data_IF_143362860971
#
_entry.id   IF_143362860971
#
_cell.length_a   1.000
_cell.length_b   1.000
_cell.length_c   1.000
_cell.angle_alpha   90.00
_cell.angle_beta   90.00
_cell.angle_gamma   90.00
#
_symmetry.space_group_name_H-M   'P 1'
#
loop_
_entity.id
_entity.type
_entity.pdbx_description
1 polymer ?
#
# COMPACT_ATOMS: atom_id res chain seq x y z
N UNK A 1 61.00 10.63 -12.04
CA UNK A 1 60.80 9.74 -11.42
C UNK A 1 59.14 10.26 -10.35
N UNK A 2 58.27 9.93 -11.04
CA UNK A 2 56.79 10.48 -10.56
C UNK A 2 56.33 11.60 -10.63
N UNK A 3 55.45 12.01 -11.86
CA UNK A 3 54.51 12.20 -12.21
C UNK A 3 53.33 12.56 -10.43
N UNK A 4 52.78 13.72 -10.27
CA UNK A 4 52.14 14.08 -9.77
C UNK A 4 50.66 13.58 -10.56
N UNK A 5 49.38 13.08 -10.47
CA UNK A 5 48.58 12.54 -11.21
C UNK A 5 47.47 13.45 -10.71
N UNK A 6 47.35 14.27 -11.46
CA UNK A 6 45.93 15.06 -11.42
C UNK A 6 44.78 14.32 -11.37
N UNK A 7 43.71 14.53 -10.64
CA UNK A 7 42.65 14.20 -9.96
C UNK A 7 41.74 14.14 -11.53
N UNK A 8 41.68 12.80 -11.95
CA UNK A 8 40.79 12.39 -12.98
C UNK A 8 39.79 12.85 -12.92
N UNK A 9 39.45 13.89 -14.62
CA UNK A 9 37.81 14.42 -14.73
C UNK A 9 36.79 13.02 -14.81
N UNK A 10 36.56 12.25 -14.44
CA UNK A 10 35.97 10.96 -14.89
C UNK A 10 35.44 10.62 -13.39
N UNK A 11 36.22 11.25 -12.29
CA UNK A 11 35.29 10.44 -11.03
C UNK A 11 34.02 11.56 -10.18
N UNK A 12 34.57 12.71 -11.08
CA UNK A 12 32.95 13.97 -10.73
C UNK A 12 32.14 13.54 -11.83
N UNK A 13 32.48 13.01 -12.53
CA UNK A 13 30.82 11.85 -13.35
C UNK A 13 29.89 11.13 -12.98
N UNK A 14 30.37 10.58 -11.31
CA UNK A 14 28.79 9.96 -10.58
C UNK A 14 28.53 10.97 -10.17
N UNK A 15 27.14 11.13 -10.96
CA UNK A 15 26.22 11.83 -10.71
C UNK A 15 25.50 11.89 -9.46
N UNK A 16 24.68 12.73 -9.10
CA UNK A 16 24.54 12.71 -7.38
C UNK A 16 23.36 11.78 -7.00
N UNK A 17 24.26 11.02 -6.65
CA UNK A 17 22.73 10.21 -5.92
C UNK A 17 22.30 11.14 -4.68
N UNK A 18 21.32 12.05 -4.69
CA UNK A 18 20.69 12.68 -3.47
C UNK A 18 20.63 11.44 -2.93
N UNK A 19 21.64 10.91 -1.48
CA UNK A 19 20.98 10.08 -0.37
C UNK A 19 19.62 10.85 0.36
N UNK A 20 18.46 10.50 -0.02
CA UNK A 20 17.39 10.72 0.15
C UNK A 20 17.17 9.36 1.70
N UNK A 21 17.02 10.03 2.83
CA UNK A 21 16.56 9.30 4.02
C UNK A 21 15.29 9.69 4.41
N UNK A 22 14.90 8.29 5.40
CA UNK A 22 13.28 8.09 5.86
C UNK A 22 13.56 7.10 6.84
N UNK A 23 12.61 7.27 8.32
CA UNK A 23 12.33 6.19 8.94
C UNK A 23 12.29 5.03 8.52
N UNK A 24 11.21 5.05 7.63
CA UNK A 24 10.48 3.70 6.97
C UNK A 24 10.27 3.62 4.69
N UNK A 25 11.31 2.61 4.69
CA UNK A 25 10.91 2.36 2.90
C UNK A 25 9.72 1.25 2.90
N UNK A 26 9.04 1.60 2.12
CA UNK A 26 8.23 0.47 1.85
C UNK A 26 8.02 0.58 0.17
N UNK A 27 8.10 -1.05 -0.35
CA UNK A 27 8.23 -1.20 -1.46
C UNK A 27 6.60 -2.28 -1.95
N UNK A 28 6.87 -0.98 -2.90
CA UNK A 28 5.00 -1.64 -3.64
C UNK A 28 4.19 -1.17 -2.84
N UNK A 29 3.08 -0.13 -3.51
CA UNK A 29 2.37 0.81 -3.29
C UNK A 29 0.67 0.30 -3.24
N UNK A 30 0.37 -0.96 -2.94
CA UNK A 30 -0.69 -1.78 -3.31
C UNK A 30 -1.51 -1.94 -1.89
N UNK A 31 -2.16 -2.92 -1.46
CA UNK A 31 -3.22 -2.49 -0.42
C UNK A 31 -2.65 -2.46 1.23
N UNK A 32 -1.71 -4.05 1.19
CA UNK A 32 -0.71 -3.65 2.43
C UNK A 32 0.30 -2.25 2.46
N UNK A 33 0.93 -2.38 1.31
CA UNK A 33 1.85 -0.81 1.33
C UNK A 33 1.34 0.36 1.74
N UNK A 34 0.34 1.02 0.69
CA UNK A 34 -0.54 2.09 0.94
C UNK A 34 -1.04 1.82 2.65
N UNK A 35 -1.63 0.94 2.87
CA UNK A 35 -2.33 0.91 4.47
C UNK A 35 -1.02 0.59 5.98
N UNK A 36 0.17 0.34 5.76
CA UNK A 36 1.31 0.38 6.66
C UNK A 36 2.00 2.05 6.36
N UNK A 37 2.18 2.04 5.12
CA UNK A 37 2.40 3.61 5.06
C UNK A 37 1.84 4.38 5.82
N UNK A 38 0.56 4.39 5.50
CA UNK A 38 -0.49 5.28 6.22
C UNK A 38 -0.44 5.31 7.66
N UNK A 39 -0.53 3.93 8.32
CA UNK A 39 -0.48 3.93 9.79
C UNK A 39 1.15 4.19 10.25
N UNK A 40 1.88 4.09 9.41
CA UNK A 40 3.31 4.42 9.97
C UNK A 40 3.43 6.25 10.23
N UNK A 41 2.99 6.77 9.18
CA UNK A 41 2.92 8.14 9.05
C UNK A 41 2.28 8.87 10.02
N UNK A 42 1.10 8.35 10.25
CA UNK A 42 0.05 8.91 11.40
C UNK A 42 0.92 8.92 12.76
N UNK A 43 2.05 8.12 12.54
CA UNK A 43 2.55 7.76 14.10
C UNK A 43 3.84 8.44 14.16
N UNK A 44 3.89 9.20 12.83
CA UNK A 44 4.66 10.71 13.03
C UNK A 44 6.09 10.11 12.17
N UNK A 45 6.50 8.75 11.70
CA UNK A 45 7.26 8.59 11.18
C UNK A 45 7.31 9.30 9.33
N UNK A 46 8.79 9.05 8.94
CA UNK A 46 8.67 9.56 7.45
C UNK A 46 8.67 8.87 6.69
N UNK A 47 8.19 8.21 5.65
CA UNK A 47 7.84 7.20 5.01
C UNK A 47 8.02 7.32 3.52
N UNK A 48 8.92 6.84 2.62
CA UNK A 48 9.22 6.50 1.34
C UNK A 48 8.47 5.56 0.85
N UNK A 49 7.28 5.55 -0.11
CA UNK A 49 6.34 4.87 -0.19
C UNK A 49 6.38 4.43 -2.16
N UNK A 50 7.43 3.18 -2.18
CA UNK A 50 7.82 2.88 -3.70
C UNK A 50 7.02 2.32 -4.56
N UNK A 51 6.81 2.76 -5.54
CA UNK A 51 6.05 2.05 -6.79
C UNK A 51 6.27 1.94 -8.14
N UNK A 52 6.08 0.80 -8.52
CA UNK A 52 7.09 1.00 -9.87
C UNK A 52 5.84 1.41 -11.43
N UNK A 53 4.84 1.49 -10.65
CA UNK A 53 3.83 1.87 -11.33
C UNK A 53 2.38 2.37 -10.53
N UNK A 54 2.06 4.03 -10.68
CA UNK A 54 1.59 4.64 -10.33
C UNK A 54 0.01 4.58 -10.92
N UNK A 55 0.23 3.94 -12.00
CA UNK A 55 -0.97 4.19 -12.77
C UNK A 55 -1.93 3.30 -12.69
N UNK A 56 -3.40 2.91 -12.03
CA UNK A 56 -4.33 2.30 -11.68
C UNK A 56 -4.28 1.19 -12.46
N UNK A 57 -4.47 -0.22 -11.69
CA UNK A 57 -3.95 -1.62 -11.96
C UNK A 57 -5.27 -1.74 -12.85
N UNK A 58 -4.87 -2.37 -13.66
CA UNK A 58 -5.84 -3.25 -14.98
C UNK A 58 -6.25 -4.95 -14.39
N UNK A 59 -7.13 -5.02 -13.32
CA UNK A 59 -7.35 -6.68 -12.80
C UNK A 59 -8.86 -6.72 -12.91
N UNK A 60 -9.40 -7.58 -14.13
CA UNK A 60 -10.37 -8.17 -13.93
C UNK A 60 -11.63 -8.74 -12.77
N UNK A 61 -10.83 -8.72 -11.48
CA UNK A 61 -11.05 -9.26 -10.66
C UNK A 61 -11.68 -8.42 -9.57
N UNK A 62 -13.32 -8.30 -9.41
CA UNK A 62 -13.94 -8.03 -8.77
C UNK A 62 -13.69 -8.20 -6.73
N UNK A 63 -12.73 -8.06 -6.14
CA UNK A 63 -12.36 -7.69 -4.52
C UNK A 63 -13.76 -8.10 -3.65
N UNK A 64 -13.45 -8.55 -2.99
CA UNK A 64 -14.12 -8.16 -1.93
C UNK A 64 -13.61 -8.65 -0.27
N UNK A 65 -13.95 -6.95 0.17
CA UNK A 65 -13.35 -6.58 1.61
C UNK A 65 -14.26 -7.48 2.42
N UNK A 66 -13.84 -8.07 3.22
CA UNK A 66 -14.70 -8.77 4.52
C UNK A 66 -14.84 -7.69 5.61
N UNK A 67 -15.95 -7.73 6.53
CA UNK A 67 -16.28 -6.77 7.30
C UNK A 67 -15.54 -7.29 8.07
N UNK A 68 -14.14 -7.00 8.77
CA UNK A 68 -13.09 -7.60 9.40
C UNK A 68 -12.47 -6.39 8.77
N UNK A 69 -11.92 -6.60 7.24
CA UNK A 69 -11.32 -5.54 6.56
C UNK A 69 -11.60 -3.85 6.96
N UNK A 70 -13.06 -4.13 7.08
CA UNK A 70 -13.45 -2.94 7.14
C UNK A 70 -13.24 -2.29 8.14
N UNK A 71 -13.04 -2.90 9.07
CA UNK A 71 -12.86 -2.63 10.62
C UNK A 71 -11.53 -1.93 10.82
N UNK A 72 -10.82 -2.71 9.94
CA UNK A 72 -9.30 -2.81 9.94
C UNK A 72 -8.98 -0.95 9.17
N UNK A 73 -9.79 -0.79 7.89
CA UNK A 73 -9.85 0.50 7.43
C UNK A 73 -10.14 1.85 8.22
N UNK A 74 -11.54 1.39 9.01
CA UNK A 74 -11.89 2.58 9.65
C UNK A 74 -10.92 2.69 10.84
N UNK A 75 -10.15 1.93 11.70
CA UNK A 75 -8.86 1.85 12.63
C UNK A 75 -7.58 3.06 12.33
N UNK A 76 -7.55 2.46 10.76
CA UNK A 76 -6.61 3.06 10.18
C UNK A 76 -7.20 4.76 9.44
N UNK A 77 -8.41 4.59 9.43
CA UNK A 77 -8.94 6.10 8.99
C UNK A 77 -8.68 6.35 7.71
N UNK A 78 -8.74 4.94 6.94
CA UNK A 78 -9.04 4.75 5.36
C UNK A 78 -10.44 4.38 4.74
N UNK A 79 -11.33 4.53 5.60
CA UNK A 79 -12.70 3.48 5.08
C UNK A 79 -13.01 5.04 4.19
N UNK A 80 -12.70 5.95 3.90
CA UNK A 80 -13.30 7.09 2.91
C UNK A 80 -12.50 6.07 1.33
N UNK A 81 -11.77 5.79 1.60
CA UNK A 81 -11.25 4.89 -0.02
C UNK A 81 -11.97 4.21 -0.60
N UNK A 82 -13.23 3.41 0.42
CA UNK A 82 -14.36 2.82 -0.36
C UNK A 82 -15.15 3.45 -0.67
N UNK A 83 -15.26 5.09 -0.45
CA UNK A 83 -16.02 5.54 -1.04
C UNK A 83 -15.92 5.91 -2.74
N UNK A 84 -16.76 6.83 -3.50
CA UNK A 84 -16.80 7.04 -4.98
C UNK A 84 -16.07 6.18 -5.87
N UNK A 85 -16.14 4.85 -5.66
CA UNK A 85 -15.50 3.73 -6.19
C UNK A 85 -16.08 2.54 -6.87
N UNK A 86 -17.75 2.89 -6.92
CA UNK A 86 -18.51 1.91 -6.92
C UNK A 86 -19.14 0.96 -6.26
N UNK A 87 -18.38 1.21 -5.10
CA UNK A 87 -18.43 -0.25 -4.26
C UNK A 87 -19.95 -0.63 -3.59
N UNK A 88 -20.17 -1.52 -3.42
CA UNK A 88 -21.24 -2.62 -3.40
C UNK A 88 -21.49 -2.92 -2.09
N UNK A 89 -22.20 -3.05 -1.22
CA UNK A 89 -22.27 -3.51 0.22
C UNK A 89 -22.84 -4.68 0.04
N UNK A 90 -21.63 -5.77 0.98
CA UNK A 90 -22.38 -7.09 0.74
C UNK A 90 -22.89 -7.67 2.72
N UNK A 91 -23.74 -8.39 2.04
CA UNK A 91 -24.40 -8.65 3.70
C UNK A 91 -24.00 -10.13 4.00
N UNK A 92 -23.69 -11.13 3.31
CA UNK A 92 -23.48 -11.88 3.56
C UNK A 92 -23.10 -13.34 1.87
N UNK A 93 -23.16 -14.45 1.70
CA UNK A 93 -23.40 -15.43 1.00
C UNK A 93 -24.78 -16.28 0.74
N UNK A 94 -24.59 -16.29 -0.51
CA UNK A 94 -25.74 -17.44 -0.57
C UNK A 94 -24.76 -18.45 -1.96
N UNK A 95 -25.10 -20.00 -0.97
CA UNK A 95 -24.31 -21.23 -1.46
C UNK A 95 -25.57 -21.68 -2.04
N UNK A 96 -25.40 -21.79 -3.96
CA UNK A 96 -26.40 -22.89 -4.55
C UNK A 96 -26.02 -24.16 -4.71
N UNK A 97 -26.66 -25.05 -4.63
CA UNK A 97 -26.52 -27.14 -5.10
C UNK A 97 -27.62 -27.12 -5.59
N UNK A 98 -27.80 -27.67 -7.02
CA UNK A 98 -28.63 -28.18 -7.95
C UNK A 98 -30.08 -27.30 -7.69
N UNK A 99 -29.78 -26.08 -7.71
CA UNK A 99 -31.18 -25.06 -7.91
C UNK A 99 -31.56 -25.10 -6.27
N UNK A 100 -30.86 -25.60 -5.60
CA UNK A 100 -31.24 -25.32 -3.70
C UNK A 100 -30.37 -23.86 -3.10
N UNK A 101 -30.64 -23.34 -2.84
CA UNK A 101 -29.88 -21.96 -2.26
C UNK A 101 -30.35 -22.16 -1.23
N UNK A 102 -28.75 -21.75 -0.39
CA UNK A 102 -28.85 -21.66 1.20
C UNK A 102 -27.98 -20.02 1.47
N UNK A 103 -28.62 -19.17 2.24
CA UNK A 103 -28.08 -18.56 2.57
C UNK A 103 -27.41 -18.10 3.82
N UNK A 104 -26.58 -17.50 3.98
CA UNK A 104 -24.89 -17.18 5.08
C UNK A 104 -24.85 -15.65 5.68
N UNK A 105 -25.93 -15.31 5.84
CA UNK A 105 -25.76 -13.56 6.17
C UNK A 105 -24.23 -13.83 7.41
N UNK A 106 -23.69 -11.76 7.01
CA UNK A 106 -22.57 -11.67 8.14
C UNK A 106 -23.36 -11.79 9.43
N UNK A 107 -23.08 -12.61 10.70
CA UNK A 107 -23.56 -12.65 11.93
C UNK A 107 -23.42 -11.10 12.48
N UNK A 108 -24.60 -11.08 13.19
CA UNK A 108 -25.55 -10.17 14.28
C UNK A 108 -24.16 -9.76 15.21
N UNK A 109 -23.63 -8.27 15.58
CA UNK A 109 -22.51 -8.24 16.33
C UNK A 109 -22.52 -8.93 18.08
N UNK A 110 -22.79 -10.18 18.18
CA UNK A 110 -22.46 -11.06 19.18
C UNK A 110 -22.58 -12.16 18.63
N UNK A 111 -21.71 -12.89 18.20
CA UNK A 111 -22.24 -14.37 18.98
C UNK A 111 -21.09 -14.47 19.92
N UNK A 112 -21.49 -14.84 21.45
CA UNK A 112 -20.72 -15.34 22.18
C UNK A 112 -20.07 -16.77 22.04
N UNK A 113 -18.48 -16.20 22.16
CA UNK A 113 -17.92 -17.51 21.96
C UNK A 113 -16.40 -18.36 21.77
N UNK A 114 -15.97 -18.74 21.72
CA UNK A 114 -14.25 -18.74 21.00
C UNK A 114 -14.23 -18.63 19.50
N UNK A 115 -13.86 -17.86 19.55
CA UNK A 115 -13.12 -17.06 17.71
C UNK A 115 -14.71 -16.04 17.88
N UNK A 116 -15.12 -15.36 18.64
CA UNK A 116 -15.98 -14.30 17.99
C UNK A 116 -15.10 -12.79 17.94
N UNK A 117 -15.16 -12.08 16.57
CA UNK A 117 -14.44 -10.81 16.93
C UNK A 117 -15.70 -10.44 16.82
N UNK A 118 -15.05 -8.94 17.74
CA UNK A 118 -16.20 -7.73 17.60
C UNK A 118 -15.56 -7.12 16.70
N UNK A 119 -16.73 -7.09 15.35
CA UNK A 119 -16.95 -6.71 14.48
C UNK A 119 -18.03 -5.19 15.08
N UNK A 120 -17.07 -4.23 14.91
CA UNK A 120 -17.62 -2.88 15.20
C UNK A 120 -17.05 -2.01 14.34
N UNK A 121 -18.18 -2.11 12.65
CA UNK A 121 -17.91 -1.00 12.30
C UNK A 121 -18.60 0.03 13.06
N UNK A 122 -17.52 1.43 12.79
CA UNK A 122 -17.79 2.58 12.97
C UNK A 122 -19.00 3.43 13.47
N UNK A 123 -20.26 3.20 12.19
CA UNK A 123 -21.80 3.14 12.16
C UNK A 123 -22.53 2.73 13.27
N UNK A 124 -22.10 1.69 14.07
CA UNK A 124 -22.67 1.09 14.77
C UNK A 124 -23.85 0.09 14.58
N UNK A 125 -23.89 0.25 12.93
CA UNK A 125 -24.44 -1.02 12.04
C UNK A 125 -24.01 -2.60 12.22
N UNK A 126 -24.87 -3.21 11.20
CA UNK A 126 -24.72 -4.93 11.36
C UNK A 126 -23.05 -5.29 10.74
N UNK A 127 -22.72 -5.81 10.87
CA UNK A 127 -21.08 -6.18 9.71
C UNK A 127 -21.62 -6.72 8.18
N UNK A 128 -21.12 -5.77 7.52
CA UNK A 128 -21.05 -5.43 5.99
C UNK A 128 -19.70 -5.56 5.10
N UNK A 129 -19.73 -6.11 4.57
CA UNK A 129 -18.71 -6.29 3.08
C UNK A 129 -18.81 -5.02 2.57
N UNK A 130 -17.74 -5.03 1.35
CA UNK A 130 -17.68 -4.37 0.02
C UNK A 130 -17.30 -5.04 -0.74
N UNK A 131 -17.66 -5.17 -1.65
CA UNK A 131 -17.29 -5.64 -3.10
C UNK A 131 -17.43 -4.55 -4.08
N UNK A 132 -15.69 -4.51 -5.09
CA UNK A 132 -15.71 -3.48 -5.69
C UNK A 132 -14.76 -3.29 -6.75
N UNK A 133 -13.97 -2.62 -7.87
CA UNK A 133 -13.09 -3.05 -9.07
C UNK A 133 -11.47 -2.53 -7.94
N UNK A 134 -10.67 -3.43 -8.06
CA UNK A 134 -9.75 -3.58 -7.32
C UNK A 134 -9.02 -2.32 -7.32
N UNK A 135 -8.72 -1.56 -8.43
CA UNK A 135 -7.96 -0.75 -9.27
C UNK A 135 -8.30 0.55 -8.30
N UNK A 136 -9.52 0.90 -8.38
CA UNK A 136 -10.15 1.88 -8.16
C UNK A 136 -9.99 1.92 -6.89
N UNK A 137 -9.81 1.10 -6.06
CA UNK A 137 -9.57 0.77 -4.34
C UNK A 137 -7.89 1.42 -4.23
N UNK A 138 -7.00 0.45 -4.79
CA UNK A 138 -5.60 1.24 -4.78
C UNK A 138 -5.28 2.36 -5.18
N UNK A 139 -6.18 2.94 -6.02
CA UNK A 139 -6.43 4.51 -6.55
C UNK A 139 -6.68 5.38 -5.64
N UNK A 140 -7.76 5.02 -4.75
CA UNK A 140 -7.76 5.99 -3.64
C UNK A 140 -7.21 5.49 -2.22
N UNK A 141 -6.61 4.25 -2.52
CA UNK A 141 -5.22 3.98 -0.98
C UNK A 141 -4.18 4.82 -1.46
N UNK A 142 -3.75 5.07 -2.73
CA UNK A 142 -2.61 6.16 -3.38
C UNK A 142 -2.63 7.61 -2.87
N UNK A 143 -4.05 7.93 -3.33
CA UNK A 143 -4.41 9.13 -3.28
C UNK A 143 -4.65 9.52 -1.84
N UNK A 144 -5.42 8.75 -0.57
CA UNK A 144 -4.60 9.21 0.12
C UNK A 144 -3.73 9.28 1.14
N UNK A 145 -2.54 8.27 0.40
CA UNK A 145 -1.31 8.28 0.82
C UNK A 145 -0.72 9.59 0.58
N UNK A 146 -0.80 10.15 -1.00
CA UNK A 146 -0.14 11.33 -1.31
C UNK A 146 -0.61 12.79 -0.60
N UNK A 147 -1.96 12.62 0.41
CA UNK A 147 -2.37 13.63 0.62
C UNK A 147 -1.56 13.49 2.67
N UNK A 148 -1.11 12.55 2.62
CA UNK A 148 -0.60 12.22 4.03
C UNK A 148 0.98 13.14 4.31
N UNK A 149 1.17 14.40 5.09
CA UNK A 149 2.61 15.24 5.06
C UNK A 149 3.50 14.38 5.26
N UNK A 150 3.76 13.18 5.68
CA UNK A 150 4.70 12.28 6.34
C UNK A 150 5.14 11.29 5.28
N UNK A 151 4.42 10.83 4.24
CA UNK A 151 4.83 10.13 3.02
C UNK A 151 5.16 11.21 2.12
N UNK A 152 6.16 10.06 1.35
CA UNK A 152 6.66 10.54 -0.13
C UNK A 152 6.66 9.38 -0.75
N UNK A 153 5.92 9.52 -1.58
CA UNK A 153 5.73 8.50 -3.05
C UNK A 153 6.45 8.78 -3.75
N UNK A 154 7.07 7.63 -4.56
CA UNK A 154 7.88 7.64 -5.51
C UNK A 154 7.76 6.35 -6.48
N UNK A 155 7.17 6.74 -7.85
CA UNK A 155 7.25 6.49 -8.98
C UNK A 155 8.59 5.79 -8.94
N UNK A 156 8.99 4.54 -9.25
CA UNK A 156 10.69 3.71 -9.22
C UNK A 156 10.60 2.23 -9.12
N UNK A 157 11.66 1.97 -9.84
CA UNK A 157 10.85 0.12 -9.52
C UNK A 157 12.79 0.03 -8.55
N UNK A 158 12.58 -1.10 -7.33
CA UNK A 158 13.50 -1.17 -6.26
C UNK A 158 14.20 -2.40 -7.26
N UNK A 159 15.28 -2.03 -7.22
CA UNK A 159 16.49 -2.98 -7.99
C UNK A 159 17.08 -3.98 -6.61
N UNK A 160 17.88 -3.61 -5.59
CA UNK A 160 18.52 -4.55 -4.76
C UNK A 160 18.19 -3.77 -3.50
N UNK A 161 18.47 -4.53 -2.55
CA UNK A 161 18.69 -3.74 -1.34
C UNK A 161 19.79 -3.39 -0.89
N UNK A 162 20.36 -2.77 -0.47
CA UNK A 162 21.28 -2.11 0.30
C UNK A 162 21.77 -2.59 2.02
N UNK A 163 22.95 -3.30 2.04
CA UNK A 163 23.01 -3.79 3.31
C UNK A 163 24.01 -2.99 4.01
N UNK A 164 24.32 -3.10 5.57
CA UNK A 164 24.88 -2.78 6.45
C UNK A 164 26.74 -3.11 5.90
N UNK A 165 27.88 -2.52 6.24
CA UNK A 165 29.17 -2.69 5.86
C UNK A 165 29.72 -3.84 6.62
N UNK A 166 28.72 -4.47 7.18
CA UNK A 166 28.71 -6.16 8.42
C UNK A 166 27.86 -6.99 7.61
N UNK A 167 27.41 -6.22 6.77
CA UNK A 167 26.32 -7.52 5.79
C UNK A 167 24.95 -8.20 7.08
N UNK A 168 25.05 -7.00 7.88
CA UNK A 168 24.00 -7.86 8.70
C UNK A 168 22.29 -7.39 9.32
N UNK A 169 22.56 -6.43 8.30
CA UNK A 169 21.08 -5.57 8.04
C UNK A 169 21.17 -4.93 7.24
N UNK A 170 19.54 -5.16 6.22
CA UNK A 170 19.11 -3.91 5.15
C UNK A 170 19.11 -2.51 5.95
N UNK A 171 19.47 -2.02 5.41
CA UNK A 171 19.71 -0.29 5.40
C UNK A 171 18.81 0.41 4.59
N UNK A 172 18.69 0.07 3.26
CA UNK A 172 18.16 0.27 2.27
C UNK A 172 17.52 0.05 1.23
N UNK A 173 17.09 0.50 -0.17
CA UNK A 173 17.22 0.07 -1.23
C UNK A 173 17.68 0.77 -2.53
N UNK A 174 17.96 0.61 -3.51
CA UNK A 174 18.45 1.10 -4.55
C UNK A 174 17.47 0.87 -5.82
N UNK A 175 16.91 2.17 -6.12
CA UNK A 175 15.71 2.19 -7.19
C UNK A 175 16.18 2.85 -8.62
N UNK A 176 15.74 2.58 -9.41
CA UNK A 176 15.64 3.09 -11.48
C UNK A 176 14.58 3.95 -11.33
N UNK A 177 14.38 5.16 -11.29
CA UNK A 177 13.64 5.91 -11.83
C UNK A 177 13.49 6.74 -12.79
N UNK A 178 12.67 6.13 -14.02
CA UNK A 178 12.49 6.46 -15.16
C UNK A 178 12.46 8.23 -15.21
N UNK A 179 13.35 9.04 -16.22
CA UNK A 179 13.15 10.57 -16.73
C UNK A 179 12.11 10.54 -17.40
N UNK A 180 10.73 10.97 -16.77
CA UNK A 180 9.80 11.24 -17.97
C UNK A 180 10.03 12.14 -19.10
N UNK A 181 11.06 13.03 -18.65
CA UNK A 181 11.00 13.90 -20.29
C UNK A 181 12.18 12.99 -20.91
N UNK A 182 13.05 12.17 -21.28
CA UNK A 182 13.82 11.46 -21.99
C UNK A 182 13.52 10.06 -22.02
N UNK A 183 12.86 9.44 -21.18
CA UNK A 183 12.32 8.27 -21.12
C UNK A 183 13.25 7.21 -21.27
N UNK A 184 14.36 8.05 -20.25
CA UNK A 184 15.51 6.71 -20.08
C UNK A 184 15.71 6.91 -18.71
N UNK A 185 16.23 5.64 -17.80
CA UNK A 185 16.32 5.52 -16.39
C UNK A 185 17.63 6.10 -15.71
#
# INVERSE_FOLDING_TARGET
INTMISPNEEDTKKRSFSKREADVVVVGAGIFGCAVAFALAKQGRSVFLLEKSLKQPDRIVGELLQPGGISALEKLGLSHCLEDIDAIPVYGYEVIYYGTGVRIPYPDKKIEGKGSYEYSNAKGGKPEGRAFHHGRFISQLRKACAQQPNITIVETEVMETVESTDGSQVIGVQTRTMNQETGIP
#
